data_IF_488914180357
#
_entry.id   IF_488914180357
#
_cell.length_a   1.000
_cell.length_b   1.000
_cell.length_c   1.000
_cell.angle_alpha   90.00
_cell.angle_beta   90.00
_cell.angle_gamma   90.00
#
_symmetry.space_group_name_H-M   'P 1'
#
loop_
_entity.id
_entity.type
_entity.pdbx_description
1 polymer ?
#
# COMPACT_ATOMS: atom_id res chain seq x y z
N UNK A 1 -34.04 10.12 27.98
CA UNK A 1 -33.78 10.68 26.72
C UNK A 1 -33.12 11.19 26.86
N UNK A 2 -31.49 11.44 26.64
CA UNK A 2 -30.47 12.67 26.50
C UNK A 2 -30.58 13.75 26.09
N UNK A 3 -30.31 14.95 26.60
CA UNK A 3 -30.29 16.23 26.29
C UNK A 3 -29.79 16.29 25.05
N UNK A 4 -30.44 17.21 24.24
CA UNK A 4 -29.63 17.41 22.18
C UNK A 4 -28.35 18.31 23.12
N UNK A 5 -27.23 17.26 22.45
CA UNK A 5 -25.77 18.21 22.50
C UNK A 5 -25.60 19.52 21.73
N UNK A 6 -25.04 20.16 22.52
CA UNK A 6 -25.01 21.79 22.15
C UNK A 6 -23.79 21.64 20.98
N UNK A 7 -24.20 21.92 19.88
CA UNK A 7 -23.49 22.20 18.19
C UNK A 7 -21.92 22.18 18.10
N UNK A 8 -21.76 22.93 19.19
CA UNK A 8 -20.33 23.19 19.60
C UNK A 8 -19.54 22.28 20.36
N UNK A 9 -20.38 21.54 21.16
CA UNK A 9 -19.78 20.24 21.26
C UNK A 9 -19.47 19.00 20.79
N UNK A 10 -20.73 19.21 19.80
CA UNK A 10 -20.83 18.16 18.51
C UNK A 10 -19.78 18.37 17.80
N UNK A 11 -19.35 19.38 17.17
CA UNK A 11 -17.85 20.46 16.36
C UNK A 11 -16.69 19.98 17.10
N UNK A 12 -16.46 20.60 18.56
CA UNK A 12 -15.30 20.06 19.35
C UNK A 12 -15.03 18.05 18.89
N UNK A 13 -16.41 17.21 19.24
CA UNK A 13 -15.92 16.13 19.42
C UNK A 13 -15.24 15.20 17.66
N UNK A 14 -16.10 16.05 16.63
CA UNK A 14 -15.26 15.65 15.56
C UNK A 14 -13.87 16.34 15.16
N UNK A 15 -13.31 17.76 15.83
CA UNK A 15 -12.18 18.03 16.00
C UNK A 15 -11.32 16.71 16.77
N UNK A 16 -11.70 16.32 17.92
CA UNK A 16 -11.10 15.64 18.50
C UNK A 16 -10.24 14.46 17.83
N UNK A 17 -11.56 13.56 17.01
CA UNK A 17 -11.25 12.39 16.31
C UNK A 17 -10.84 12.55 15.20
N UNK A 18 -10.93 14.03 14.23
CA UNK A 18 -10.50 13.62 13.02
C UNK A 18 -9.01 14.58 12.82
N UNK A 19 -8.69 15.09 13.99
CA UNK A 19 -7.27 15.78 14.16
C UNK A 19 -6.51 14.67 14.03
N UNK A 20 -5.94 13.60 15.00
CA UNK A 20 -5.00 12.67 15.09
C UNK A 20 -4.99 12.10 14.09
N UNK A 21 -6.18 11.79 13.18
CA UNK A 21 -6.58 10.84 12.10
C UNK A 21 -5.48 11.67 10.80
N UNK A 22 -5.75 12.55 10.56
CA UNK A 22 -5.09 13.76 9.86
C UNK A 22 -3.49 14.19 10.17
N UNK A 23 -3.10 14.18 11.42
CA UNK A 23 -1.92 14.47 11.63
C UNK A 23 -1.35 12.42 11.46
N UNK A 24 -1.81 11.78 11.40
CA UNK A 24 -1.44 10.49 11.27
C UNK A 24 -0.94 10.02 9.66
N UNK A 25 -1.90 10.71 9.11
CA UNK A 25 -2.07 10.25 7.69
C UNK A 25 -1.04 11.06 7.14
N UNK A 26 -1.18 12.64 7.48
CA UNK A 26 -0.27 13.50 6.70
C UNK A 26 1.44 13.05 7.03
N UNK A 27 1.49 12.68 8.35
CA UNK A 27 3.02 12.40 8.97
C UNK A 27 3.54 11.26 7.93
N UNK A 28 2.31 10.14 7.67
CA UNK A 28 2.84 8.58 6.50
C UNK A 28 3.28 9.49 5.40
N UNK A 29 2.15 9.88 4.90
CA UNK A 29 2.26 10.80 3.21
C UNK A 29 3.11 11.63 3.59
N UNK A 30 4.05 12.33 4.37
CA UNK A 30 5.35 13.33 4.27
C UNK A 30 6.23 12.24 4.16
N UNK A 31 6.79 10.94 4.74
CA UNK A 31 7.43 10.00 5.21
C UNK A 31 7.65 9.34 3.25
N UNK A 32 6.43 8.78 3.04
CA UNK A 32 6.34 8.15 1.34
C UNK A 32 7.00 9.38 0.49
N UNK A 33 5.90 10.44 0.31
CA UNK A 33 5.87 11.34 -1.22
C UNK A 33 7.28 12.51 -0.95
N UNK A 34 7.66 12.62 0.40
CA UNK A 34 8.81 13.58 0.02
C UNK A 34 10.09 13.26 0.78
N UNK A 35 10.17 12.21 2.10
CA UNK A 35 11.50 11.12 2.39
C UNK A 35 11.49 10.51 1.43
N UNK A 36 10.81 9.74 0.43
CA UNK A 36 11.33 8.68 -0.29
C UNK A 36 11.61 7.60 0.51
N UNK A 37 10.53 7.48 1.47
CA UNK A 37 10.30 6.40 2.39
C UNK A 37 9.55 5.05 1.60
N UNK A 38 10.55 4.15 1.26
CA UNK A 38 9.37 2.90 0.43
C UNK A 38 9.00 2.17 1.02
N UNK A 39 7.19 1.68 0.56
CA UNK A 39 6.86 0.94 1.30
C UNK A 39 6.86 -0.35 2.12
N UNK A 40 6.76 -0.39 3.03
CA UNK A 40 7.62 -1.68 3.80
C UNK A 40 6.99 -2.83 3.18
N UNK A 41 7.32 -3.46 2.42
CA UNK A 41 6.74 -5.11 2.27
C UNK A 41 6.46 -5.64 3.02
N UNK A 42 5.38 -5.45 3.35
CA UNK A 42 4.56 -6.63 4.29
C UNK A 42 5.48 -8.48 3.64
N UNK A 43 5.87 -8.34 4.87
CA UNK A 43 6.52 -10.39 4.41
C UNK A 43 5.17 -11.10 4.81
N UNK A 44 4.84 -11.82 3.78
CA UNK A 44 3.63 -12.74 3.19
C UNK A 44 3.71 -13.86 3.96
N UNK A 45 4.66 -13.87 5.20
CA UNK A 45 4.11 -15.32 5.83
C UNK A 45 2.76 -15.77 5.87
N UNK A 46 2.25 -16.55 5.17
CA UNK A 46 0.80 -16.79 4.93
C UNK A 46 -0.08 -16.17 4.16
N UNK A 47 0.13 -15.76 3.02
CA UNK A 47 -0.85 -15.39 1.96
C UNK A 47 -1.12 -16.93 1.40
N UNK A 48 -1.87 -17.67 1.73
CA UNK A 48 -2.85 -18.79 1.12
C UNK A 48 -2.79 -18.34 -0.75
N UNK A 49 -2.24 -19.57 -1.19
CA UNK A 49 -1.43 -19.25 -2.53
C UNK A 49 -3.14 -19.18 -3.41
N UNK A 50 -4.37 -19.38 -2.56
CA UNK A 50 -5.52 -19.64 -3.20
C UNK A 50 -6.35 -18.10 -3.90
N UNK A 51 -5.98 -17.47 -2.93
CA UNK A 51 -6.25 -16.10 -2.73
C UNK A 51 -5.66 -15.07 -3.62
N UNK A 52 -4.20 -15.41 -3.78
CA UNK A 52 -3.54 -14.33 -4.97
C UNK A 52 -3.89 -15.36 -6.08
N UNK A 53 -4.25 -16.23 -6.41
CA UNK A 53 -4.82 -16.61 -7.64
C UNK A 53 -6.42 -15.95 -7.98
N UNK A 54 -7.54 -16.08 -7.13
CA UNK A 54 -8.36 -15.26 -7.26
C UNK A 54 -8.22 -13.75 -7.71
N UNK A 55 -7.13 -13.29 -6.67
CA UNK A 55 -7.19 -12.09 -7.01
C UNK A 55 -6.62 -11.18 -8.40
N UNK A 56 -5.57 -12.30 -8.84
CA UNK A 56 -5.02 -12.00 -10.02
C UNK A 56 -6.16 -12.55 -11.44
N UNK A 57 -6.89 -13.68 -11.42
CA UNK A 57 -8.07 -13.94 -12.42
C UNK A 57 -8.95 -12.31 -12.44
N UNK A 58 -9.03 -11.38 -11.29
CA UNK A 58 -9.82 -10.64 -10.97
C UNK A 58 -9.34 -9.20 -12.07
N UNK A 59 -8.55 -9.29 -12.19
CA UNK A 59 -7.57 -7.80 -13.03
C UNK A 59 -6.84 -7.52 -12.32
N UNK A 60 -6.06 -7.92 -11.71
CA UNK A 60 -4.56 -7.95 -10.87
C UNK A 60 -4.47 -7.02 -9.63
N UNK A 61 -3.30 -7.31 -8.90
CA UNK A 61 -3.20 -6.80 -7.23
C UNK A 61 -2.57 -5.64 -8.03
N UNK A 62 -3.55 -4.10 -7.80
CA UNK A 62 -3.05 -2.75 -8.65
C UNK A 62 -1.25 -2.05 -7.57
N UNK A 63 -0.88 -2.95 -6.82
CA UNK A 63 0.37 -2.47 -6.31
C UNK A 63 1.82 -3.62 -6.66
N UNK A 64 1.73 -4.27 -8.07
CA UNK A 64 2.68 -4.68 -8.85
C UNK A 64 3.54 -3.80 -9.34
N UNK A 65 4.92 -3.72 -8.87
CA UNK A 65 5.76 -2.36 -8.85
C UNK A 65 5.72 -2.91 -10.53
N UNK A 66 5.91 -2.08 -11.24
CA UNK A 66 5.60 -2.25 -13.06
C UNK A 66 7.27 -1.65 -13.29
N UNK A 67 8.19 -3.06 -13.35
CA UNK A 67 9.77 -2.62 -13.31
C UNK A 67 10.68 -3.94 -13.26
N UNK A 68 10.06 -5.14 -12.57
CA UNK A 68 10.89 -6.19 -12.74
C UNK A 68 10.80 -7.23 -13.77
N UNK A 69 10.51 -7.00 -14.89
CA UNK A 69 10.30 -7.41 -16.00
C UNK A 69 11.13 -7.25 -17.30
N UNK A 70 12.45 -6.36 -17.12
CA UNK A 70 13.73 -6.30 -17.88
C UNK A 70 14.81 -6.78 -17.33
N UNK A 71 14.73 -7.89 -16.97
CA UNK A 71 16.17 -8.48 -16.51
C UNK A 71 15.99 -9.91 -17.65
N UNK A 72 16.54 -9.78 -18.61
CA UNK A 72 16.50 -10.94 -19.58
C UNK A 72 18.22 -11.94 -19.38
N UNK A 73 18.63 -12.34 -18.33
CA UNK A 73 19.81 -13.28 -18.66
C UNK A 73 19.32 -14.55 -19.32
N UNK A 74 20.22 -14.47 -20.41
CA UNK A 74 21.08 -15.81 -21.20
C UNK A 74 20.50 -16.16 -22.34
N UNK A 75 20.84 -14.99 -23.48
CA UNK A 75 21.39 -16.18 -24.86
C UNK A 75 22.68 -15.26 -24.08
N UNK A 76 23.28 -16.44 -24.22
CA UNK A 76 24.89 -16.27 -24.69
C UNK A 76 25.52 -17.82 -24.40
N UNK A 77 25.05 -19.27 -25.24
CA UNK A 77 25.97 -20.29 -25.58
C UNK A 77 25.43 -21.21 -25.67
N UNK A 78 25.54 -20.78 -27.07
CA UNK A 78 25.55 -22.21 -28.42
C UNK A 78 25.86 -21.49 -29.83
N UNK A 79 27.20 -21.20 -29.41
CA UNK A 79 27.84 -21.06 -31.05
C UNK A 79 29.58 -21.61 -30.94
N UNK A 80 29.94 -22.45 -31.66
CA UNK A 80 31.87 -22.89 -31.61
C UNK A 80 31.81 -24.02 -31.20
N UNK A 81 31.80 -24.91 -31.62
CA UNK A 81 32.14 -26.26 -31.87
C UNK A 81 32.72 -26.79 -32.79
N UNK A 82 33.71 -26.88 -33.34
CA UNK A 82 34.42 -26.87 -34.41
C UNK A 82 35.03 -28.72 -34.25
#
# INVERSE_FOLDING_TARGET
>A
MAPPMNADAKRLRTIIISFPLLVVTSAILYRRAYLGEEQRTIPRNAADPRIDERIGQVGGVPWQVQGKEDLHPNQTSRDTVV
#
